data_IF_503757957684
#
_entry.id   IF_503757957684
#
_cell.length_a   1.000
_cell.length_b   1.000
_cell.length_c   1.000
_cell.angle_alpha   90.00
_cell.angle_beta   90.00
_cell.angle_gamma   90.00
#
_symmetry.space_group_name_H-M   'P 1'
#
loop_
_entity.id
_entity.type
_entity.pdbx_description
1 polymer ?
#
# COMPACT_ATOMS: atom_id res chain seq x y z
N UNK A 1 -16.90 -6.27 -3.04
CA UNK A 1 -15.63 -5.68 -3.67
C UNK A 1 -14.13 -4.80 -3.05
N UNK A 2 -14.87 -4.06 -2.25
CA UNK A 2 -13.39 -3.46 -1.20
C UNK A 2 -12.97 -4.68 -0.43
N UNK A 3 -13.60 -5.43 0.29
CA UNK A 3 -12.90 -6.07 1.14
C UNK A 3 -12.63 -7.40 0.15
N UNK A 4 -12.70 -7.80 -0.67
CA UNK A 4 -12.02 -8.75 -1.65
C UNK A 4 -10.70 -8.03 -1.97
N UNK A 5 -10.56 -7.01 -2.23
CA UNK A 5 -9.56 -5.78 -2.84
C UNK A 5 -8.25 -6.32 -1.58
N UNK A 6 -8.95 -5.81 -0.37
CA UNK A 6 -8.45 -5.36 0.79
C UNK A 6 -7.92 -6.46 1.38
N UNK A 7 -9.03 -7.47 2.28
CA UNK A 7 -8.18 -8.46 3.07
C UNK A 7 -7.91 -9.66 2.13
N UNK A 8 -8.49 -10.17 0.69
CA UNK A 8 -8.52 -11.35 -0.03
C UNK A 8 -7.52 -10.78 -1.15
N UNK A 9 -6.64 -10.09 -1.48
CA UNK A 9 -5.52 -9.05 -2.63
C UNK A 9 -6.47 -9.39 -3.83
N UNK A 10 -7.46 -9.61 -3.93
CA UNK A 10 -8.05 -10.00 -5.54
C UNK A 10 -7.78 -8.99 -6.36
N UNK A 11 -7.36 -9.35 -7.65
CA UNK A 11 -7.09 -7.87 -8.54
C UNK A 11 -8.54 -8.29 -9.43
N UNK A 12 -9.18 -8.91 -9.71
CA UNK A 12 -10.81 -9.31 -10.06
C UNK A 12 -11.44 -8.19 -9.21
N UNK A 13 -11.16 -7.88 -7.66
CA UNK A 13 -11.95 -6.93 -7.17
C UNK A 13 -11.17 -5.31 -7.33
N UNK A 14 -9.86 -5.66 -7.29
CA UNK A 14 -9.22 -4.47 -8.02
C UNK A 14 -9.78 -3.74 -9.21
N UNK A 15 -9.77 -4.58 -9.91
CA UNK A 15 -10.69 -3.47 -11.43
C UNK A 15 -11.89 -3.40 -11.55
N UNK A 16 -12.49 -4.05 -10.44
CA UNK A 16 -14.11 -4.02 -10.16
C UNK A 16 -14.00 -2.39 -9.91
N UNK A 17 -13.25 -2.01 -8.55
CA UNK A 17 -12.79 -0.50 -8.20
C UNK A 17 -12.39 0.71 -9.18
N UNK A 18 -11.54 -0.08 -10.15
CA UNK A 18 -11.41 0.88 -11.30
C UNK A 18 -12.06 0.91 -12.42
N UNK A 19 -13.20 0.10 -12.29
CA UNK A 19 -14.46 0.19 -13.49
C UNK A 19 -14.96 1.23 -12.65
N UNK A 20 -15.31 1.29 -11.40
CA UNK A 20 -16.05 2.13 -10.58
C UNK A 20 -15.90 3.73 -10.50
N UNK A 21 -14.38 3.13 -10.31
CA UNK A 21 -13.81 4.82 -10.49
C UNK A 21 -13.58 5.69 -12.41
N UNK A 22 -13.94 4.48 -13.18
CA UNK A 22 -13.64 5.08 -14.17
C UNK A 22 -15.07 4.87 -15.03
N UNK A 23 -16.04 5.19 -13.96
CA UNK A 23 -17.17 5.28 -15.11
C UNK A 23 -17.94 3.66 -15.96
N UNK A 24 -17.04 2.62 -15.59
CA UNK A 24 -17.18 1.43 -16.25
C UNK A 24 -16.06 1.33 -17.50
N UNK A 25 -14.61 2.52 -17.44
CA UNK A 25 -13.52 2.14 -18.33
C UNK A 25 -12.57 1.76 -17.18
N UNK A 26 -12.09 0.54 -16.63
CA UNK A 26 -10.84 0.66 -16.16
C UNK A 26 -9.28 1.49 -16.31
N UNK A 27 -9.32 1.77 -17.17
CA UNK A 27 -7.88 2.48 -17.50
C UNK A 27 -8.65 3.81 -17.29
N UNK A 28 -9.68 4.46 -17.59
CA UNK A 28 -10.34 6.03 -16.96
C UNK A 28 -9.84 5.24 -15.16
N UNK A 29 -10.13 4.49 -14.92
CA UNK A 29 -10.23 4.64 -13.59
C UNK A 29 -8.90 4.38 -12.75
N UNK A 30 -7.89 3.21 -13.81
CA UNK A 30 -6.33 3.75 -13.04
C UNK A 30 -5.91 5.55 -13.68
N UNK A 31 -6.25 5.83 -14.49
CA UNK A 31 -6.06 7.09 -14.56
C UNK A 31 -6.54 8.00 -13.31
N UNK A 32 -7.57 8.10 -13.36
CA UNK A 32 -8.19 8.96 -11.96
C UNK A 32 -7.13 8.62 -10.82
N UNK A 33 -7.23 7.27 -10.64
CA UNK A 33 -6.66 7.20 -9.04
C UNK A 33 -5.05 7.62 -9.31
N UNK A 34 -4.50 7.56 -10.52
CA UNK A 34 -3.31 8.41 -10.56
C UNK A 34 -3.36 9.71 -10.27
N UNK A 35 -4.47 10.62 -10.55
CA UNK A 35 -4.51 11.68 -10.44
C UNK A 35 -4.74 12.04 -9.32
N UNK A 36 -5.48 11.00 -8.33
CA UNK A 36 -5.81 11.54 -6.86
C UNK A 36 -4.34 11.45 -6.07
N UNK A 37 -3.62 10.30 -6.54
CA UNK A 37 -2.57 10.21 -6.11
C UNK A 37 -1.48 11.21 -5.87
N UNK A 38 -1.45 11.99 -7.27
CA UNK A 38 -1.06 13.39 -7.47
C UNK A 38 -1.04 14.31 -6.40
N UNK A 39 -3.07 14.64 -6.16
CA UNK A 39 -3.39 15.36 -5.42
C UNK A 39 -3.00 15.15 -4.05
N UNK A 40 -2.88 13.92 -3.84
CA UNK A 40 -2.05 13.91 -2.08
C UNK A 40 -0.73 14.05 -2.08
N UNK A 41 -0.13 14.52 -2.98
CA UNK A 41 1.62 14.70 -3.35
C UNK A 41 1.79 13.35 -3.10
N UNK A 42 1.19 12.40 -3.69
CA UNK A 42 2.49 10.92 -3.91
C UNK A 42 2.95 10.83 -5.25
N UNK A 43 3.99 11.65 -5.18
CA UNK A 43 4.56 11.88 -6.55
C UNK A 43 5.03 10.96 -7.72
N UNK A 44 5.47 9.90 -6.36
CA UNK A 44 5.81 8.65 -7.42
C UNK A 44 4.75 7.39 -7.19
N UNK A 45 3.67 7.19 -6.98
CA UNK A 45 2.82 6.43 -6.94
C UNK A 45 1.65 7.12 -7.99
N UNK A 46 1.48 5.47 -9.00
CA UNK A 46 0.69 5.61 -10.12
C UNK A 46 0.04 4.56 -10.69
N UNK A 47 -0.97 4.29 -10.80
CA UNK A 47 -1.40 2.82 -11.37
C UNK A 47 -1.79 3.33 -13.12
N UNK A 48 -1.09 3.07 -14.09
CA UNK A 48 -0.52 3.41 -15.78
C UNK A 48 -2.26 2.37 -16.10
N UNK A 49 -2.41 1.03 -15.82
CA UNK A 49 -3.08 0.31 -16.32
C UNK A 49 -3.74 -0.34 -15.29
N UNK A 50 -4.27 -1.83 -15.92
CA UNK A 50 -5.14 -2.29 -14.89
C UNK A 50 -4.22 -3.94 -14.56
N UNK A 51 -5.13 -5.05 -13.69
CA UNK A 51 -4.82 -6.05 -14.00
C UNK A 51 -4.90 -6.99 -15.04
N UNK A 52 -4.16 -7.92 -15.39
CA UNK A 52 -4.26 -8.84 -16.87
C UNK A 52 -4.44 -7.97 -18.05
N UNK A 53 -4.01 -6.73 -18.06
CA UNK A 53 -3.62 -5.78 -19.31
C UNK A 53 -3.25 -6.34 -20.25
N UNK A 54 -3.60 -7.02 -21.52
CA UNK A 54 -2.90 -7.14 -22.64
C UNK A 54 -1.57 -6.49 -23.56
N UNK A 55 -2.77 -4.61 -23.71
CA UNK A 55 -1.54 -4.06 -24.60
C UNK A 55 -0.80 -3.19 -23.22
N UNK A 56 0.38 -2.82 -23.25
CA UNK A 56 1.70 -2.17 -22.34
C UNK A 56 0.49 -0.94 -22.07
N UNK A 57 0.26 -0.40 -21.05
CA UNK A 57 0.13 0.45 -20.63
C UNK A 57 1.35 1.93 -21.17
N UNK A 58 0.81 3.01 -21.56
CA UNK A 58 2.09 4.21 -21.37
C UNK A 58 2.89 4.45 -20.21
N UNK A 59 3.81 4.80 -20.39
CA UNK A 59 5.24 4.98 -19.15
C UNK A 59 4.71 6.23 -18.87
N UNK A 60 5.04 5.85 -17.48
CA UNK A 60 4.71 7.41 -16.49
C UNK A 60 5.93 7.51 -15.64
N UNK A 61 6.30 8.65 -15.85
CA UNK A 61 8.10 8.78 -15.47
C UNK A 61 7.87 9.59 -14.17
N UNK A 62 8.18 9.26 -13.18
CA UNK A 62 8.03 9.89 -11.58
C UNK A 62 10.09 10.07 -11.34
N UNK A 63 10.14 10.99 -10.26
CA UNK A 63 11.19 11.07 -9.60
C UNK A 63 11.81 9.43 -9.08
N UNK A 64 10.99 8.65 -8.25
CA UNK A 64 11.96 7.19 -8.01
C UNK A 64 12.34 6.68 -9.44
N UNK A 65 11.37 6.55 -10.63
CA UNK A 65 11.99 5.50 -11.51
C UNK A 65 13.00 6.10 -12.91
N UNK A 66 13.43 7.31 -12.55
CA UNK A 66 14.28 8.16 -13.09
C UNK A 66 15.51 7.81 -12.51
N UNK A 67 15.88 7.59 -11.70
CA UNK A 67 16.91 7.14 -10.84
C UNK A 67 17.98 5.95 -11.36
N UNK A 68 19.10 6.74 -11.38
CA UNK A 68 20.46 5.71 -11.82
C UNK A 68 21.26 5.67 -11.34
N UNK A 69 21.30 6.13 -9.64
CA UNK A 69 22.16 5.33 -8.76
C UNK A 69 22.13 3.93 -8.56
N UNK A 70 20.76 3.67 -8.49
CA UNK A 70 20.45 1.79 -8.33
C UNK A 70 19.26 1.44 -9.06
N UNK A 71 19.64 0.43 -9.63
CA UNK A 71 18.43 -0.38 -10.23
C UNK A 71 16.76 -0.17 -9.40
N UNK A 72 15.91 0.20 -10.05
CA UNK A 72 14.52 0.21 -9.74
C UNK A 72 14.08 -1.04 -9.92
N UNK A 73 14.55 -1.68 -11.21
CA UNK A 73 13.13 -2.30 -11.61
C UNK A 73 11.80 -1.53 -12.23
N UNK A 74 11.28 -0.67 -12.53
CA UNK A 74 10.09 -0.04 -12.77
C UNK A 74 9.02 -0.94 -12.75
N UNK A 75 8.35 -1.26 -12.33
CA UNK A 75 6.75 -1.55 -13.06
C UNK A 75 5.94 -0.51 -13.69
N UNK A 76 6.10 -0.98 -15.43
CA UNK A 76 5.82 -0.53 -16.07
C UNK A 76 4.00 0.39 -15.96
N UNK A 77 3.54 -1.06 -15.23
CA UNK A 77 1.56 -0.82 -15.07
C UNK A 77 1.15 -0.06 -13.75
N UNK A 78 2.04 -0.14 -12.78
CA UNK A 78 2.06 0.12 -11.21
C UNK A 78 3.31 0.87 -10.90
N UNK A 79 3.10 1.69 -9.73
CA UNK A 79 4.35 1.77 -9.01
C UNK A 79 4.19 2.76 -7.37
N UNK A 80 4.77 2.67 -6.61
CA UNK A 80 4.80 3.06 -5.26
C UNK A 80 6.52 3.36 -4.68
N UNK A 81 6.60 4.23 -3.75
CA UNK A 81 7.66 3.90 -2.59
C UNK A 81 7.43 3.83 -1.15
N UNK A 82 8.12 3.27 -0.52
CA UNK A 82 7.89 3.18 0.99
C UNK A 82 7.62 4.88 1.67
N UNK A 83 7.98 5.57 0.87
CA UNK A 83 7.83 7.15 1.49
C UNK A 83 6.38 7.62 1.15
N UNK A 84 5.76 7.25 -0.11
CA UNK A 84 4.38 7.98 -0.34
C UNK A 84 3.27 6.58 0.41
N UNK A 85 3.45 5.38 0.46
CA UNK A 85 2.81 4.95 1.20
C UNK A 85 3.05 5.04 2.68
N UNK A 86 3.82 5.31 3.40
CA UNK A 86 3.66 5.69 4.39
C UNK A 86 2.87 7.10 4.68
N UNK A 87 2.80 7.83 3.79
CA UNK A 87 1.78 9.41 3.37
C UNK A 87 0.97 8.56 3.36
N UNK A 88 -0.06 7.89 2.70
CA UNK A 88 -1.03 7.34 2.76
C UNK A 88 -1.67 6.73 3.47
N UNK A 89 -0.63 5.67 4.83
CA UNK A 89 -0.89 4.93 6.00
C UNK A 89 -1.07 5.59 7.02
N UNK A 90 -0.50 6.68 6.83
CA UNK A 90 -0.73 8.17 8.00
C UNK A 90 -1.91 8.66 7.71
N UNK A 91 -2.43 9.30 7.11
CA UNK A 91 -3.24 9.78 6.27
C UNK A 91 -4.46 9.44 7.01
N UNK A 92 -4.91 7.46 6.55
CA UNK A 92 -5.59 6.83 6.88
C UNK A 92 -5.88 6.73 8.25
N UNK A 93 -4.47 6.37 9.42
CA UNK A 93 -4.72 6.55 10.22
C UNK A 93 -5.32 7.65 11.14
N UNK A 94 -4.90 9.02 10.37
CA UNK A 94 -5.04 10.39 11.47
C UNK A 94 -6.44 10.93 10.95
N UNK A 95 -6.98 10.37 9.18
CA UNK A 95 -8.68 10.38 9.17
C UNK A 95 -9.19 9.64 10.33
N UNK A 96 -8.79 8.15 10.38
CA UNK A 96 -9.75 7.39 11.00
C UNK A 96 -10.07 7.47 12.71
N UNK A 97 -8.49 8.34 13.09
CA UNK A 97 -8.53 8.32 14.72
C UNK A 97 -9.13 9.55 14.94
N UNK A 98 -9.29 10.95 14.06
CA UNK A 98 -9.91 12.34 14.43
C UNK A 98 -10.34 13.04 12.86
N UNK A 99 -10.79 12.50 12.53
CA UNK A 99 -11.49 13.07 10.85
C UNK A 99 -10.30 14.23 10.15
N UNK A 100 -9.13 14.02 10.81
CA UNK A 100 -8.60 14.93 10.08
C UNK A 100 -7.51 14.56 9.46
N UNK A 101 -5.85 15.10 9.16
CA UNK A 101 -5.24 15.09 8.41
C UNK A 101 -4.99 14.70 6.36
N UNK A 102 -4.25 14.79 6.06
CA UNK A 102 -4.02 14.89 4.41
C UNK A 102 -5.29 14.43 3.74
N UNK A 103 -5.85 13.80 4.14
CA UNK A 103 -7.54 12.87 2.96
C UNK A 103 -8.38 13.64 3.15
N UNK A 104 -8.94 14.27 4.16
CA UNK A 104 -10.23 15.09 4.10
C UNK A 104 -9.87 16.35 3.84
N UNK A 105 -8.41 16.94 4.09
CA UNK A 105 -8.01 18.61 3.69
C UNK A 105 -8.03 18.03 1.84
N UNK A 106 -7.21 17.33 1.69
CA UNK A 106 -7.41 17.35 -0.16
C UNK A 106 -8.72 16.55 -0.81
N UNK A 107 -9.61 16.38 0.02
CA UNK A 107 -10.79 15.62 -0.27
C UNK A 107 -12.09 16.03 0.49
N UNK A 108 -11.85 17.28 0.56
CA UNK A 108 -13.20 17.98 1.73
C UNK A 108 -14.70 17.17 1.13
N UNK A 109 -15.42 16.92 2.53
CA UNK A 109 -16.62 16.46 1.98
C UNK A 109 -16.59 14.94 0.79
N UNK A 110 -16.08 14.69 0.64
CA UNK A 110 -15.29 13.41 -0.04
C UNK A 110 -15.00 12.31 0.80
N UNK A 111 -14.56 12.23 1.86
CA UNK A 111 -13.67 11.42 2.76
C UNK A 111 -14.28 11.73 4.21
N UNK A 112 -14.75 10.68 4.97
CA UNK A 112 -15.22 11.00 6.15
C UNK A 112 -14.32 10.29 7.02
N UNK A 113 -14.80 10.51 8.60
CA UNK A 113 -13.92 9.53 9.57
C UNK A 113 -14.58 7.87 9.44
N UNK A 114 -16.02 7.67 9.71
CA UNK A 114 -16.37 6.41 9.10
C UNK A 114 -15.81 5.51 7.86
N UNK A 115 -15.32 6.35 7.23
CA UNK A 115 -14.47 5.48 5.88
C UNK A 115 -13.41 5.19 6.13
N UNK A 116 -12.85 6.36 6.56
CA UNK A 116 -11.19 5.94 7.06
C UNK A 116 -11.31 4.19 8.12
N UNK A 117 -12.27 4.79 9.18
CA UNK A 117 -11.50 3.70 10.12
C UNK A 117 -12.54 2.34 9.25
N UNK A 118 -13.94 2.18 8.89
CA UNK A 118 -14.17 0.97 7.75
C UNK A 118 -12.64 0.77 6.82
N UNK A 119 -11.90 1.22 6.41
CA UNK A 119 -10.84 0.82 5.40
C UNK A 119 -9.79 0.70 6.54
N UNK A 120 -9.59 0.89 7.68
CA UNK A 120 -8.50 0.52 8.93
C UNK A 120 -8.93 -0.55 9.05
N UNK A 121 -10.06 -0.98 9.60
CA UNK A 121 -10.93 -2.23 10.21
C UNK A 121 -10.61 -3.39 8.78
N UNK A 122 -10.40 -3.37 8.17
CA UNK A 122 -10.72 -4.43 6.65
C UNK A 122 -9.01 -4.27 6.89
N UNK A 123 -7.86 -2.79 6.53
CA UNK A 123 -6.45 -3.33 6.99
C UNK A 123 -6.40 -4.46 8.08
N UNK A 124 -6.96 -4.42 9.13
CA UNK A 124 -6.65 -5.07 10.43
C UNK A 124 -6.87 -6.49 10.13
N UNK A 125 -7.78 -6.96 9.14
CA UNK A 125 -8.28 -8.16 9.14
C UNK A 125 -7.34 -8.76 7.89
N UNK A 126 -6.21 -8.14 7.40
CA UNK A 126 -5.27 -8.58 6.02
C UNK A 126 -5.16 -10.59 5.98
N UNK A 127 -5.37 -11.23 5.33
CA UNK A 127 -4.59 -12.86 5.27
C UNK A 127 -3.69 -12.99 5.64
N UNK A 128 -2.61 -12.29 5.41
CA UNK A 128 -1.56 -12.37 5.30
C UNK A 128 -0.63 -12.09 6.75
N UNK A 129 -0.53 -12.99 7.86
CA UNK A 129 0.07 -12.75 8.81
C UNK A 129 1.53 -12.90 8.72
N UNK A 130 2.53 -12.79 7.89
CA UNK A 130 3.68 -13.37 7.73
C UNK A 130 4.67 -12.11 7.40
N UNK A 131 4.28 -11.56 7.15
CA UNK A 131 5.22 -9.94 6.76
C UNK A 131 5.14 -9.03 8.59
N UNK A 132 4.44 -8.10 8.24
CA UNK A 132 4.47 -6.28 9.60
C UNK A 132 3.94 -7.37 10.66
N UNK A 133 2.79 -8.23 10.75
CA UNK A 133 2.05 -8.55 11.47
C UNK A 133 3.09 -9.68 12.46
N UNK A 134 3.94 -10.53 11.77
CA UNK A 134 4.69 -11.81 12.55
C UNK A 134 6.20 -11.20 13.13
N UNK A 135 6.24 -9.94 12.97
CA UNK A 135 7.09 -9.12 13.50
C UNK A 135 7.29 -8.45 14.76
N UNK A 136 5.87 -8.73 15.09
CA UNK A 136 5.04 -7.97 16.77
C UNK A 136 4.91 -8.81 17.19
N UNK A 137 4.70 -8.79 18.74
CA UNK A 137 4.22 -9.67 19.65
C UNK A 137 2.43 -10.68 19.19
N UNK A 138 2.37 -11.47 19.89
CA UNK A 138 1.14 -12.12 19.73
C UNK A 138 -0.28 -11.42 20.23
N UNK A 139 -1.28 -11.20 19.68
CA UNK A 139 -2.22 -10.35 19.91
C UNK A 139 -2.18 -8.57 19.92
N UNK A 140 -0.90 -8.45 19.45
CA UNK A 140 -0.68 -6.89 18.45
C UNK A 140 -1.99 -6.74 17.38
N UNK A 141 -2.23 -5.20 17.40
CA UNK A 141 -3.26 -5.37 16.18
C UNK A 141 -1.93 -4.84 14.80
N UNK A 142 -2.30 -4.98 13.88
CA UNK A 142 -1.63 -4.28 12.73
C UNK A 142 -2.95 -4.16 11.76
N UNK A 143 -2.65 -3.12 10.99
CA UNK A 143 -4.13 -2.70 10.36
C UNK A 143 -2.68 -2.68 8.50
N UNK A 144 -2.85 -3.67 7.93
CA UNK A 144 -1.99 -3.60 6.64
C UNK A 144 -2.24 -4.34 5.31
N UNK A 145 -1.73 -4.05 4.09
CA UNK A 145 -1.77 -4.35 2.99
C UNK A 145 -0.51 -4.86 2.87
N UNK A 146 -0.38 -6.31 2.14
CA UNK A 146 1.14 -6.87 1.82
C UNK A 146 0.54 -6.45 -0.01
N UNK A 147 1.89 -6.88 -0.71
CA UNK A 147 1.86 -6.99 -1.66
C UNK A 147 3.21 -8.34 -2.34
N UNK A 148 2.91 -8.91 -3.47
CA UNK A 148 3.64 -10.20 -4.14
C UNK A 148 3.96 -9.78 -5.14
N UNK A 149 5.09 -9.92 -5.69
CA UNK A 149 5.23 -9.72 -7.63
C UNK A 149 5.67 -11.36 -7.70
N UNK A 150 5.43 -11.77 -8.45
CA UNK A 150 5.58 -13.38 -8.73
C UNK A 150 7.03 -12.96 -9.46
N UNK A 151 8.11 -13.15 -8.47
CA UNK A 151 9.34 -13.35 -9.10
C UNK A 151 10.21 -12.25 -8.45
N UNK A 152 10.22 -11.23 -8.03
CA UNK A 152 11.26 -10.28 -7.98
C UNK A 152 10.75 -9.06 -6.46
N UNK A 153 9.37 -8.81 -6.30
CA UNK A 153 9.54 -8.01 -5.24
C UNK A 153 8.22 -8.49 -4.24
N UNK A 154 8.94 -8.29 -3.39
CA UNK A 154 7.33 -8.41 -1.70
C UNK A 154 7.60 -6.99 -1.34
N UNK A 155 6.03 -6.99 -0.44
CA UNK A 155 6.29 -5.56 0.23
C UNK A 155 5.00 -5.94 1.25
N UNK A 156 5.10 -4.85 2.13
CA UNK A 156 4.06 -4.95 3.01
C UNK A 156 3.83 -3.74 3.80
N UNK A 157 2.96 -2.54 3.65
CA UNK A 157 2.40 -1.48 4.51
C UNK A 157 1.36 -1.52 5.38
N UNK A 158 2.00 -0.72 6.57
CA UNK A 158 0.59 -0.64 7.42
C UNK A 158 0.74 0.27 8.75
N UNK A 159 -0.09 0.21 9.43
CA UNK A 159 -0.02 0.74 10.71
C UNK A 159 0.22 -0.25 12.08
N UNK A 160 1.09 -0.09 13.10
CA UNK A 160 0.96 -0.65 13.94
C UNK A 160 0.43 -0.03 15.32
N UNK A 161 -0.82 -0.41 16.18
CA UNK A 161 -1.27 -0.56 16.87
C UNK A 161 -0.17 -0.83 18.40
N UNK A 162 0.91 0.08 19.08
CA UNK A 162 1.20 -0.26 20.39
C UNK A 162 1.61 0.53 21.28
N UNK A 163 2.31 -0.42 22.39
CA UNK A 163 1.44 0.46 23.57
C UNK A 163 2.41 1.73 24.25
N UNK A 164 3.74 1.87 23.45
CA UNK A 164 4.46 2.88 23.38
C UNK A 164 3.99 4.14 22.58
N UNK A 165 3.27 3.57 21.49
CA UNK A 165 2.55 4.47 20.03
C UNK A 165 2.52 4.10 19.27
N UNK A 166 1.36 4.44 18.61
CA UNK A 166 1.12 3.94 17.48
C UNK A 166 2.21 4.65 16.11
N UNK A 167 2.30 3.54 15.02
CA UNK A 167 3.62 4.03 14.00
C UNK A 167 3.23 3.35 12.94
N UNK A 168 3.58 4.01 11.81
CA UNK A 168 3.81 3.24 10.81
C UNK A 168 4.87 3.26 9.95
N UNK A 169 4.38 1.46 9.27
CA UNK A 169 5.60 0.84 9.10
C UNK A 169 5.75 0.33 7.37
N UNK A 170 6.36 0.52 6.39
CA UNK A 170 6.22 0.69 5.29
C UNK A 170 7.99 -0.44 4.47
N UNK A 171 7.46 -1.64 4.06
CA UNK A 171 8.87 -2.53 4.02
C UNK A 171 8.85 -3.04 2.45
N UNK A 172 9.89 -2.56 1.61
CA UNK A 172 9.53 -3.36 0.36
C UNK A 172 10.90 -4.08 0.25
N UNK A 173 11.18 -5.28 -0.50
CA UNK A 173 12.12 -5.66 -0.59
C UNK A 173 12.18 -6.05 -2.48
N UNK A 174 13.42 -5.78 -2.92
CA UNK A 174 12.81 -6.48 -4.39
C UNK A 174 14.85 -6.92 -4.48
N UNK A 175 14.40 -7.88 -5.32
CA UNK A 175 15.76 -8.86 -5.85
C UNK A 175 15.66 -9.14 -7.38
N UNK A 176 16.72 -8.73 -8.06
CA UNK A 176 16.74 -9.08 -10.03
C UNK A 176 17.17 -10.99 -9.67
N UNK A 177 15.81 -10.82 -10.40
CA UNK A 177 15.47 -12.66 -10.68
C UNK A 177 14.17 -13.24 -9.60
N UNK A 178 14.77 -13.80 -9.30
CA UNK A 178 13.69 -14.51 -8.17
C UNK A 178 13.85 -14.28 -6.36
N UNK A 179 12.41 -13.99 -5.68
CA UNK A 179 12.28 -13.67 -4.36
C UNK A 179 11.89 -14.65 -4.02
N UNK A 180 12.40 -15.66 -3.25
CA UNK A 180 11.32 -16.94 -2.06
C UNK A 180 10.99 -16.01 -1.06
N UNK A 181 9.57 -16.56 -1.31
CA UNK A 181 8.81 -16.28 0.10
C UNK A 181 9.32 -16.89 1.50
N UNK A 182 9.44 -17.94 1.06
CA UNK A 182 9.59 -18.75 2.44
C UNK A 182 11.30 -17.94 3.37
N UNK A 183 12.01 -17.46 2.30
CA UNK A 183 13.56 -16.58 2.91
C UNK A 183 13.04 -15.15 2.91
N UNK A 184 12.03 -14.68 2.36
CA UNK A 184 12.04 -13.26 2.13
C UNK A 184 10.98 -12.63 2.89
N UNK A 185 10.04 -13.40 3.22
CA UNK A 185 8.96 -13.25 4.33
C UNK A 185 9.54 -12.58 6.16
N UNK A 186 10.39 -13.90 6.48
CA UNK A 186 11.41 -13.93 7.57
C UNK A 186 12.10 -12.48 7.80
N UNK A 187 12.62 -12.02 6.29
CA UNK A 187 13.04 -10.53 6.66
C UNK A 187 12.27 -9.29 7.33
N UNK A 188 10.96 -9.21 6.29
CA UNK A 188 10.16 -8.66 6.93
C UNK A 188 9.98 -8.26 8.14
N UNK A 189 9.27 -9.24 8.77
CA UNK A 189 9.00 -9.80 9.97
C UNK A 189 9.88 -9.55 10.93
N UNK A 190 11.81 -9.68 10.56
CA UNK A 190 12.69 -9.48 11.27
C UNK A 190 12.81 -7.98 11.34
N UNK A 191 13.07 -6.94 10.61
CA UNK A 191 12.55 -5.51 10.14
C UNK A 191 11.56 -4.98 11.60
N UNK A 192 10.57 -5.61 11.28
CA UNK A 192 9.48 -5.42 11.66
C UNK A 192 9.45 -5.75 13.54
N UNK A 193 10.31 -6.31 13.91
CA UNK A 193 10.44 -6.74 15.05
C UNK A 193 11.43 -5.89 15.60
N UNK A 194 12.39 -5.90 14.56
CA UNK A 194 13.55 -4.54 15.63
C UNK A 194 12.90 -3.26 16.04
N UNK A 195 12.23 -2.79 14.70
CA UNK A 195 11.08 -1.59 14.92
C UNK A 195 10.45 -1.34 16.02
N UNK A 196 9.74 -2.73 16.20
CA UNK A 196 8.56 -2.94 17.42
C UNK A 196 9.50 -2.50 18.49
N UNK A 197 10.69 -3.43 18.50
CA UNK A 197 11.28 -3.21 19.67
C UNK A 197 11.58 -1.67 20.12
N UNK A 198 12.57 -1.06 18.83
CA UNK A 198 12.79 -0.09 18.97
C UNK A 198 11.59 1.17 19.93
N UNK A 199 10.54 1.08 19.31
CA UNK A 199 9.14 1.94 20.12
C UNK A 199 9.03 1.46 21.60
N UNK A 200 9.04 0.40 21.40
CA UNK A 200 8.52 -0.35 23.22
C UNK A 200 9.54 -0.63 23.87
N UNK A 201 10.74 0.08 23.85
CA UNK A 201 11.45 -0.04 25.36
C UNK A 201 11.78 1.07 26.17
#
# INVERSE_FOLDING_TARGET
VIEGTIVKSSNVHANILLMELGDGEMQRGAENLTGHMRQLGLQNTFMAGYFDQRDPPPKINTPANQRTDFNTYPDPYMQTTPADMAVLMTGLYQCAGNGGGVLPLVFPGQITQAECTAIVDLLKRNDIATLIEAGVPEGSVVAHKHGFSEGDTIGDAGIVFSPAGDYVLVVYLWREGYLEWQRTAPLVANISRMVYTFFNH
#
